data_IF_464795465837
#
_entry.id   IF_464795465837
#
_cell.length_a   1.000
_cell.length_b   1.000
_cell.length_c   1.000
_cell.angle_alpha   90.00
_cell.angle_beta   90.00
_cell.angle_gamma   90.00
#
_symmetry.space_group_name_H-M   'P 1'
#
loop_
_entity.id
_entity.type
_entity.pdbx_description
1 polymer ?
#
# COMPACT_ATOMS: atom_id res chain seq x y z
N UNK A 1 -4.53 12.46 -47.05
CA UNK A 1 -4.70 13.80 -45.99
C UNK A 1 -4.41 13.20 -44.22
N UNK A 2 -2.83 13.63 -44.16
CA UNK A 2 -2.48 13.15 -42.18
C UNK A 2 -3.78 13.73 -41.26
N UNK A 3 -4.80 13.82 -40.46
CA UNK A 3 -5.29 13.95 -40.03
C UNK A 3 -4.42 14.65 -38.99
N UNK A 4 -4.67 16.01 -38.71
CA UNK A 4 -3.75 17.21 -37.85
C UNK A 4 -3.70 16.19 -36.75
N UNK A 5 -2.87 15.54 -36.20
CA UNK A 5 -2.28 14.92 -34.96
C UNK A 5 -2.23 16.50 -33.91
N UNK A 6 -2.96 16.15 -32.85
CA UNK A 6 -3.43 17.13 -31.68
C UNK A 6 -2.08 17.00 -31.15
N UNK A 7 -0.76 17.07 -31.36
CA UNK A 7 0.48 17.06 -30.76
C UNK A 7 0.45 17.08 -29.36
N UNK A 8 0.20 18.56 -28.98
CA UNK A 8 -0.01 19.14 -28.04
C UNK A 8 -1.33 18.35 -27.05
N UNK A 9 -2.06 18.20 -27.68
CA UNK A 9 -3.14 16.92 -26.88
C UNK A 9 -2.56 15.81 -26.16
N UNK A 10 -1.88 15.14 -27.04
CA UNK A 10 -1.53 13.95 -27.21
C UNK A 10 0.18 13.43 -25.93
N UNK A 11 0.37 14.77 -26.30
CA UNK A 11 1.78 14.60 -25.27
C UNK A 11 1.47 15.52 -23.64
N UNK A 12 0.23 16.48 -23.99
CA UNK A 12 -0.40 16.38 -22.75
C UNK A 12 -0.77 15.16 -21.67
N UNK A 13 -1.31 14.73 -22.05
CA UNK A 13 -1.97 13.30 -21.75
C UNK A 13 -0.75 12.37 -21.57
N UNK A 14 0.03 11.96 -22.42
CA UNK A 14 1.43 11.60 -21.86
C UNK A 14 2.14 11.67 -20.44
N UNK A 15 1.97 13.28 -20.44
CA UNK A 15 2.59 13.95 -19.57
C UNK A 15 2.07 13.83 -18.20
N UNK A 16 0.72 14.41 -18.14
CA UNK A 16 -0.33 13.50 -16.97
C UNK A 16 -0.22 12.26 -16.71
N UNK A 17 -0.02 10.91 -17.28
CA UNK A 17 -0.08 10.16 -17.32
C UNK A 17 1.49 9.73 -16.36
N UNK A 18 2.78 10.39 -16.55
CA UNK A 18 3.70 10.01 -16.07
C UNK A 18 3.81 10.86 -14.61
N UNK A 19 3.52 12.07 -14.38
CA UNK A 19 3.02 12.70 -13.50
C UNK A 19 2.50 12.04 -12.06
N UNK A 20 0.69 11.49 -12.61
CA UNK A 20 0.40 10.69 -12.04
C UNK A 20 1.50 9.64 -11.40
N UNK A 21 1.91 8.76 -12.38
CA UNK A 21 2.99 7.85 -12.17
C UNK A 21 4.29 7.66 -10.89
N UNK A 22 4.65 8.80 -11.06
CA UNK A 22 5.34 9.36 -10.66
C UNK A 22 4.69 9.32 -9.02
N UNK A 23 4.31 10.39 -8.65
CA UNK A 23 3.40 10.31 -7.59
C UNK A 23 2.89 9.40 -6.47
N UNK A 24 2.40 8.18 -7.19
CA UNK A 24 2.10 7.11 -6.88
C UNK A 24 3.60 6.45 -6.49
N UNK A 25 4.68 5.97 -6.86
CA UNK A 25 5.43 5.52 -6.37
C UNK A 25 6.41 6.72 -5.36
N UNK A 26 6.36 7.48 -5.61
CA UNK A 26 7.12 8.23 -4.59
C UNK A 26 6.19 8.28 -3.38
N UNK A 27 4.97 8.61 -2.89
CA UNK A 27 4.05 7.63 -2.03
C UNK A 27 4.17 6.86 -1.58
N UNK A 28 4.23 5.37 -2.57
CA UNK A 28 4.65 4.12 -1.98
C UNK A 28 5.86 3.76 -1.23
N UNK A 29 7.11 4.73 -1.76
CA UNK A 29 8.20 4.29 -1.53
C UNK A 29 8.50 5.24 0.03
N UNK A 30 7.92 6.41 -0.08
CA UNK A 30 7.73 6.72 1.38
C UNK A 30 6.59 5.98 2.21
N UNK A 31 6.18 5.31 2.47
CA UNK A 31 5.30 4.50 3.39
C UNK A 31 5.76 2.92 3.38
N UNK A 32 6.41 2.06 2.22
CA UNK A 32 7.93 1.42 2.71
C UNK A 32 8.81 1.72 3.21
N UNK A 33 8.98 3.07 3.35
CA UNK A 33 10.33 3.51 4.26
C UNK A 33 9.70 3.40 5.56
N UNK A 34 8.44 4.27 6.04
CA UNK A 34 8.09 4.13 7.12
C UNK A 34 8.01 2.44 7.60
N UNK A 35 7.05 1.90 6.96
CA UNK A 35 7.73 0.38 7.48
C UNK A 35 8.42 -0.07 7.89
N UNK A 36 9.85 -0.10 7.06
CA UNK A 36 10.89 -0.83 7.14
C UNK A 36 11.45 -0.51 8.69
N UNK A 37 11.54 1.63 8.52
CA UNK A 37 11.86 1.65 9.78
C UNK A 37 11.33 1.51 11.36
N UNK A 38 10.08 1.35 11.45
CA UNK A 38 9.48 0.66 12.47
C UNK A 38 10.02 -0.65 12.79
N UNK A 39 10.07 -1.84 11.74
CA UNK A 39 10.49 -3.12 11.79
C UNK A 39 11.50 -2.98 12.51
N UNK A 40 12.66 -2.50 12.30
CA UNK A 40 14.23 -2.16 12.89
C UNK A 40 13.74 -1.63 14.19
N UNK A 41 13.01 -0.61 14.58
CA UNK A 41 12.76 -0.41 15.38
C UNK A 41 12.19 -1.70 16.52
N UNK A 42 11.29 -2.52 16.32
CA UNK A 42 10.57 -3.42 17.02
C UNK A 42 11.41 -4.89 16.83
N UNK A 43 12.26 -4.86 15.96
CA UNK A 43 13.26 -6.25 16.27
C UNK A 43 14.38 -5.39 17.34
N UNK A 44 14.59 -4.28 17.23
CA UNK A 44 15.77 -3.80 18.35
C UNK A 44 15.13 -3.74 19.85
N UNK A 45 13.87 -3.26 19.59
CA UNK A 45 13.32 -3.50 20.96
C UNK A 45 12.89 -5.17 21.84
N UNK A 46 12.65 -5.79 20.83
CA UNK A 46 12.60 -7.33 21.37
C UNK A 46 14.01 -7.98 21.37
N UNK A 47 15.08 -8.00 20.45
CA UNK A 47 16.02 -8.56 20.62
C UNK A 47 17.41 -7.58 21.21
N UNK A 48 17.22 -6.54 21.96
CA UNK A 48 18.19 -6.40 22.78
C UNK A 48 18.01 -5.83 24.05
N UNK A 49 16.64 -5.28 24.31
CA UNK A 49 15.83 -5.05 25.27
C UNK A 49 15.67 -6.00 26.86
N UNK A 50 15.06 -7.38 25.71
CA UNK A 50 14.57 -8.35 26.50
C UNK A 50 15.13 -9.68 25.84
N UNK A 51 16.13 -9.71 25.98
CA UNK A 51 16.63 -11.09 25.65
C UNK A 51 16.43 -12.68 26.09
N UNK A 52 15.75 -12.32 27.46
CA UNK A 52 15.61 -13.22 28.32
C UNK A 52 14.38 -13.10 29.29
N UNK A 53 12.95 -12.69 28.44
CA UNK A 53 11.77 -12.73 28.95
C UNK A 53 10.38 -13.13 27.85
N UNK A 54 10.59 -14.55 28.07
CA UNK A 54 9.30 -14.87 26.55
C UNK A 54 7.92 -14.41 27.05
N UNK A 55 7.53 -13.65 27.91
CA UNK A 55 6.40 -12.84 28.32
C UNK A 55 6.58 -11.49 27.60
N UNK A 56 7.35 -10.88 27.46
CA UNK A 56 7.80 -9.82 26.13
C UNK A 56 7.37 -10.38 24.93
N UNK A 57 7.07 -11.21 24.52
CA UNK A 57 6.85 -12.38 22.89
C UNK A 57 4.99 -12.01 23.17
N UNK A 58 4.68 -12.25 24.69
CA UNK A 58 3.09 -12.42 24.53
C UNK A 58 2.65 -11.44 24.72
N UNK A 59 2.46 -10.60 24.95
CA UNK A 59 2.23 -9.15 25.08
C UNK A 59 2.48 -8.35 23.53
N UNK A 60 1.41 -7.71 23.23
CA UNK A 60 1.18 -7.29 21.81
C UNK A 60 1.76 -5.77 22.22
N UNK A 61 3.09 -6.01 21.46
CA UNK A 61 3.79 -4.42 21.88
C UNK A 61 3.02 -3.38 20.69
N UNK A 62 3.07 -2.11 20.74
CA UNK A 62 2.55 -1.15 19.83
C UNK A 62 3.01 -1.35 18.44
N UNK A 63 4.54 -1.42 18.39
CA UNK A 63 5.01 -1.10 17.27
C UNK A 63 4.55 -2.22 15.95
N UNK A 64 4.48 -3.54 16.52
CA UNK A 64 3.80 -4.55 15.68
C UNK A 64 2.59 -4.27 15.43
N UNK A 65 1.65 -3.66 16.47
CA UNK A 65 0.41 -2.75 15.75
C UNK A 65 0.27 -2.30 14.87
N UNK A 66 1.39 -1.40 14.94
CA UNK A 66 1.41 -0.22 14.48
C UNK A 66 1.99 -0.95 12.84
N UNK A 67 2.60 -1.71 12.74
CA UNK A 67 3.84 -2.67 11.70
C UNK A 67 2.51 -3.33 10.71
N UNK A 68 1.76 -3.77 11.47
CA UNK A 68 0.40 -4.54 10.65
C UNK A 68 -0.74 -3.51 10.43
N UNK A 69 -0.89 -2.25 10.84
CA UNK A 69 -1.61 -1.18 10.20
C UNK A 69 -0.76 -0.83 9.35
N UNK A 70 -0.03 -0.40 9.37
CA UNK A 70 1.03 0.29 7.80
C UNK A 70 1.12 -0.70 6.82
N UNK A 71 1.47 -1.93 6.58
CA UNK A 71 0.99 -2.98 6.10
C UNK A 71 -0.18 -3.04 5.09
N UNK A 72 -1.13 -2.98 5.93
CA UNK A 72 -2.87 -2.66 5.23
C UNK A 72 -3.36 -1.40 4.72
N UNK A 73 -2.60 -0.54 5.30
CA UNK A 73 -3.03 0.88 4.84
C UNK A 73 -1.63 0.79 3.34
N UNK A 74 -0.15 0.03 3.30
CA UNK A 74 0.19 0.05 2.46
C UNK A 74 -0.51 -1.05 1.07
N UNK A 75 -1.00 -2.00 1.40
CA UNK A 75 -1.56 -3.11 0.70
C UNK A 75 -3.30 -2.03 0.28
N UNK A 76 -4.04 -1.19 0.95
CA UNK A 76 -5.32 -0.75 0.14
C UNK A 76 -4.52 0.42 -0.20
N UNK A 77 -3.58 1.14 -0.55
CA UNK A 77 -3.28 2.49 -1.51
C UNK A 77 -2.83 1.14 -2.77
N UNK A 78 -2.18 0.41 -3.05
CA UNK A 78 -1.35 -0.36 -4.20
C UNK A 78 -2.96 -1.34 -4.70
N UNK A 79 -3.90 -1.41 -3.81
CA UNK A 79 -5.12 -1.75 -4.45
C UNK A 79 -5.77 -0.88 -5.18
N UNK A 80 -5.60 0.26 -5.03
CA UNK A 80 -6.66 1.41 -5.73
C UNK A 80 -5.83 2.05 -6.67
N UNK A 81 -4.26 1.73 -6.72
CA UNK A 81 -3.73 2.31 -7.93
C UNK A 81 -3.55 1.18 -8.76
N UNK A 82 -3.80 0.11 -8.30
CA UNK A 82 -4.01 -1.53 -9.18
C UNK A 82 -5.41 -1.08 -10.01
N UNK A 83 -6.50 -0.75 -9.41
CA UNK A 83 -7.67 -0.66 -9.45
C UNK A 83 -7.90 0.32 -11.04
N UNK A 84 -6.95 1.45 -11.08
CA UNK A 84 -6.62 2.58 -12.22
C UNK A 84 -5.99 2.02 -12.93
N UNK A 85 -5.07 2.06 -12.70
CA UNK A 85 -4.30 0.88 -13.86
C UNK A 85 -5.27 0.25 -14.83
N UNK A 86 -5.66 -0.64 -13.94
CA UNK A 86 -6.50 -1.77 -14.68
C UNK A 86 -7.37 -1.49 -15.34
N UNK A 87 -8.62 -0.29 -15.02
CA UNK A 87 -9.31 0.38 -15.30
C UNK A 87 -8.62 1.04 -16.94
N UNK A 88 -7.70 1.84 -16.87
CA UNK A 88 -7.27 2.23 -17.85
C UNK A 88 -6.84 1.22 -19.27
N UNK A 89 -6.45 -0.13 -19.00
CA UNK A 89 -5.98 -0.27 -19.52
C UNK A 89 -6.79 -1.49 -20.19
N UNK A 90 -7.91 -2.37 -19.30
CA UNK A 90 -8.93 -3.34 -19.56
C UNK A 90 -10.12 -2.74 -20.53
N UNK A 91 -9.99 -1.66 -21.00
CA UNK A 91 -11.05 -1.02 -21.46
C UNK A 91 -12.56 -1.67 -21.24
N UNK A 92 -13.47 -1.71 -20.42
CA UNK A 92 -14.59 -2.15 -19.81
C UNK A 92 -14.61 -3.45 -18.88
N UNK A 93 -13.58 -4.32 -18.20
CA UNK A 93 -14.06 -5.04 -17.13
C UNK A 93 -13.76 -4.70 -15.55
N UNK A 94 -14.99 -4.60 -15.07
CA UNK A 94 -14.85 -3.94 -13.34
C UNK A 94 -14.66 -5.36 -12.49
N UNK A 95 -14.75 -6.44 -13.35
CA UNK A 95 -14.29 -7.79 -12.35
C UNK A 95 -12.81 -7.44 -11.64
N UNK A 96 -11.46 -7.14 -12.44
CA UNK A 96 -10.73 -7.13 -11.69
C UNK A 96 -10.61 -6.09 -10.59
N UNK A 97 -11.21 -4.63 -10.66
CA UNK A 97 -11.34 -3.71 -9.78
C UNK A 97 -12.09 -4.41 -8.78
N UNK A 98 -13.56 -4.93 -8.95
CA UNK A 98 -13.99 -5.52 -7.57
C UNK A 98 -13.52 -7.07 -7.13
N UNK A 99 -12.21 -7.46 -7.26
CA UNK A 99 -11.55 -8.31 -6.86
C UNK A 99 -10.53 -7.94 -6.13
N UNK A 100 -9.96 -6.81 -6.54
CA UNK A 100 -8.97 -5.94 -5.84
C UNK A 100 -9.96 -4.87 -4.46
N UNK A 101 -10.90 -4.84 -4.69
CA UNK A 101 -11.70 -3.75 -3.83
C UNK A 101 -11.80 -4.91 -2.66
N UNK A 102 -12.33 -6.31 -2.96
CA UNK A 102 -12.57 -7.11 -2.36
C UNK A 102 -11.50 -8.25 -1.09
N UNK A 103 -10.59 -7.90 -1.85
CA UNK A 103 -9.08 -8.77 -0.84
C UNK A 103 -8.39 -7.57 -0.05
N UNK A 104 -8.78 -6.36 -0.38
CA UNK A 104 -8.60 -4.90 0.14
C UNK A 104 -9.54 -4.57 1.67
N UNK A 105 -11.05 -5.20 1.70
CA UNK A 105 -11.82 -5.36 2.39
C UNK A 105 -11.61 -6.58 3.26
N UNK A 106 -10.96 -7.52 3.12
CA UNK A 106 -10.85 -8.56 3.55
C UNK A 106 -9.40 -8.23 4.27
N UNK A 107 -8.34 -7.44 4.07
CA UNK A 107 -7.32 -7.38 4.75
C UNK A 107 -7.33 -5.99 5.84
N UNK A 108 -8.47 -5.36 5.31
CA UNK A 108 -8.78 -4.07 6.35
C UNK A 108 -9.34 -5.00 7.83
N UNK A 109 -10.56 -5.99 7.45
CA UNK A 109 -11.25 -6.79 8.18
C UNK A 109 -9.82 -7.59 9.32
N UNK A 110 -8.75 -8.12 8.61
CA UNK A 110 -8.32 -8.62 9.51
C UNK A 110 -7.52 -7.76 10.51
N UNK A 111 -6.47 -6.81 9.64
CA UNK A 111 -6.54 -5.91 10.88
C UNK A 111 -7.37 -5.00 11.88
N UNK A 112 -8.64 -5.01 11.73
CA UNK A 112 -9.55 -4.52 12.76
C UNK A 112 -9.25 -5.61 13.56
N UNK A 113 -9.27 -7.06 13.26
CA UNK A 113 -9.86 -8.05 14.82
C UNK A 113 -8.19 -8.16 15.37
N UNK A 114 -6.84 -7.78 14.51
CA UNK A 114 -5.99 -7.69 15.49
C UNK A 114 -5.96 -6.82 16.39
N UNK A 115 -6.55 -5.29 16.24
CA UNK A 115 -6.48 -4.67 17.00
C UNK A 115 -7.51 -4.47 18.45
N UNK A 116 -8.66 -5.44 18.49
CA UNK A 116 -9.29 -6.01 19.19
C UNK A 116 -8.85 -6.71 20.18
N UNK A 117 -8.20 -8.13 19.60
CA UNK A 117 -7.61 -8.72 20.07
C UNK A 117 -6.12 -8.78 20.93
N UNK A 118 -5.44 -7.50 20.12
CA UNK A 118 -3.99 -7.28 20.76
C UNK A 118 -4.23 -6.44 21.84
#
# INVERSE_FOLDING_TARGET
MLPNLDLNGTFGAFLIGVVISAAQVSALFALRCLHSILSTHAIYYYTISNYLNPTALLNSVWSLTVLLELSAILIFVVHIFYARRVYYVSRGNPALVFLVLALASAHCGTSIVITVKA
#
